data_IF_607556914968
#
_entry.id   IF_607556914968
#
_cell.length_a   1.000
_cell.length_b   1.000
_cell.length_c   1.000
_cell.angle_alpha   90.00
_cell.angle_beta   90.00
_cell.angle_gamma   90.00
#
_symmetry.space_group_name_H-M   'P 1'
#
loop_
_entity.id
_entity.type
_entity.pdbx_description
1 polymer ?
#
# COMPACT_ATOMS: atom_id res chain seq x y z
N UNK A 1 12.02 14.94 17.98
CA UNK A 1 10.27 14.31 17.50
C UNK A 1 9.35 13.44 18.51
N UNK A 2 10.00 12.15 18.38
CA UNK A 2 9.50 11.62 19.43
C UNK A 2 8.83 12.63 20.66
N UNK A 3 9.83 12.80 21.46
CA UNK A 3 9.20 13.96 22.88
C UNK A 3 8.08 14.83 22.46
N UNK A 4 8.07 15.59 21.45
CA UNK A 4 7.22 16.38 20.67
C UNK A 4 6.29 15.64 20.91
N UNK A 5 6.16 14.97 20.11
CA UNK A 5 4.55 13.72 19.49
C UNK A 5 4.24 13.64 20.78
N UNK A 6 4.84 13.00 21.40
CA UNK A 6 4.38 12.41 23.23
C UNK A 6 3.29 13.80 23.84
N UNK A 7 4.26 14.87 23.91
CA UNK A 7 3.71 15.83 24.56
C UNK A 7 2.71 16.32 24.23
N UNK A 8 1.83 16.09 22.88
CA UNK A 8 0.89 16.91 21.78
C UNK A 8 0.12 16.06 22.20
N UNK A 9 0.00 14.57 22.24
CA UNK A 9 -1.19 13.68 21.86
C UNK A 9 -1.19 13.84 24.08
N UNK A 10 -0.54 13.81 24.98
CA UNK A 10 -0.66 13.99 26.31
C UNK A 10 -1.27 15.35 26.53
N UNK A 11 -1.07 16.46 25.66
CA UNK A 11 -2.44 17.92 25.72
C UNK A 11 -3.33 17.23 25.09
N UNK A 12 -4.13 16.50 24.88
CA UNK A 12 -4.60 16.09 24.05
C UNK A 12 -5.23 16.34 22.45
N UNK A 13 -4.25 17.18 22.06
CA UNK A 13 -3.78 17.82 20.51
C UNK A 13 -3.67 16.33 19.36
N UNK A 14 -4.97 16.25 18.35
CA UNK A 14 -4.84 15.18 17.58
C UNK A 14 -3.17 15.21 16.75
N UNK A 15 -2.85 13.76 17.26
CA UNK A 15 -1.42 13.80 16.12
C UNK A 15 -1.22 12.71 15.30
N UNK A 16 -1.48 12.94 13.84
CA UNK A 16 -1.41 12.33 13.28
C UNK A 16 -0.02 12.44 12.85
N UNK A 17 0.77 11.04 12.47
CA UNK A 17 1.87 11.07 11.91
C UNK A 17 2.15 10.59 10.36
N UNK A 18 3.01 11.08 9.41
CA UNK A 18 2.89 10.63 7.73
C UNK A 18 4.13 10.32 7.98
N UNK A 19 4.84 8.91 7.16
CA UNK A 19 6.22 8.52 7.11
C UNK A 19 6.27 7.59 6.23
N UNK A 20 7.61 7.60 5.27
CA UNK A 20 7.98 6.59 4.17
C UNK A 20 8.20 5.47 4.86
N UNK A 21 7.88 4.41 4.55
CA UNK A 21 8.90 3.10 4.41
C UNK A 21 10.26 3.03 2.99
N UNK A 22 11.66 2.88 3.64
CA UNK A 22 12.58 2.98 2.26
C UNK A 22 12.27 1.49 1.54
N UNK A 23 13.04 2.32 0.48
CA UNK A 23 13.20 0.98 -0.54
C UNK A 23 13.90 -0.15 -0.49
N UNK A 24 13.18 -1.17 -1.09
CA UNK A 24 13.90 -2.65 -0.89
C UNK A 24 15.60 -2.53 -1.13
N UNK A 25 16.04 -1.66 -2.21
CA UNK A 25 17.32 -1.36 -2.74
C UNK A 25 18.44 -0.89 -1.58
N UNK A 26 17.84 -0.45 -0.48
CA UNK A 26 18.43 0.74 0.59
C UNK A 26 18.84 -0.85 1.74
N UNK A 27 18.27 -1.84 1.40
CA UNK A 27 19.13 -2.90 2.20
C UNK A 27 18.44 -2.81 3.44
N UNK A 28 18.40 -4.41 3.79
CA UNK A 28 17.59 -5.21 4.90
C UNK A 28 17.64 -4.41 6.25
N UNK A 29 18.90 -4.18 6.57
CA UNK A 29 18.95 -2.87 7.89
C UNK A 29 18.38 -1.69 8.17
N UNK A 30 18.15 -0.59 6.69
CA UNK A 30 17.25 0.09 6.68
C UNK A 30 15.95 0.14 6.63
N UNK A 31 15.12 -1.31 6.51
CA UNK A 31 14.00 -1.74 6.48
C UNK A 31 13.97 -2.06 7.84
N UNK A 32 14.25 -2.74 8.58
CA UNK A 32 13.94 -3.28 9.87
C UNK A 32 14.23 -1.94 10.74
N UNK A 33 15.05 -1.10 10.69
CA UNK A 33 15.63 0.25 11.21
C UNK A 33 14.41 0.71 11.44
N UNK A 34 13.59 0.94 9.89
CA UNK A 34 12.27 1.51 9.89
C UNK A 34 11.05 0.67 10.51
N UNK A 35 10.99 -0.11 10.48
CA UNK A 35 10.21 -1.24 11.27
C UNK A 35 9.84 -0.64 12.58
N UNK A 36 11.38 -1.16 13.04
CA UNK A 36 10.95 -0.20 14.93
C UNK A 36 10.64 0.60 14.91
N UNK A 37 11.30 2.09 14.62
CA UNK A 37 10.82 3.35 14.33
C UNK A 37 9.43 3.74 13.79
N UNK A 38 8.57 2.84 13.18
CA UNK A 38 7.26 3.12 12.74
C UNK A 38 6.78 2.52 13.88
N UNK A 39 6.66 1.01 14.41
CA UNK A 39 6.04 1.01 16.01
C UNK A 39 6.14 2.14 17.27
N UNK A 40 7.48 2.21 17.22
CA UNK A 40 7.68 3.35 18.29
C UNK A 40 6.79 4.47 17.76
N UNK A 41 6.73 5.01 16.79
CA UNK A 41 5.85 5.97 16.27
C UNK A 41 4.50 5.97 16.53
N UNK A 42 4.16 4.95 16.16
CA UNK A 42 2.76 4.37 16.37
C UNK A 42 1.94 4.61 17.67
N UNK A 43 2.54 4.36 18.79
CA UNK A 43 2.12 3.84 19.90
C UNK A 43 2.40 5.70 20.51
N UNK A 44 2.87 6.56 20.05
CA UNK A 44 2.62 8.03 20.65
C UNK A 44 2.12 8.85 19.48
N UNK A 45 1.29 8.05 18.44
CA UNK A 45 0.49 9.54 17.59
C UNK A 45 -0.94 8.52 17.27
N UNK A 46 -2.12 9.67 17.08
CA UNK A 46 -3.49 8.74 17.00
C UNK A 46 -3.80 7.78 15.55
N UNK A 47 -3.12 8.82 14.80
CA UNK A 47 -3.24 8.33 13.25
C UNK A 47 -1.84 8.07 13.30
N UNK A 48 -1.34 6.84 12.19
CA UNK A 48 -0.20 6.89 11.47
C UNK A 48 -0.42 6.34 10.01
N UNK A 49 0.22 7.31 9.27
CA UNK A 49 -0.17 7.18 7.28
C UNK A 49 1.22 6.48 7.41
N UNK A 50 1.11 5.55 6.86
CA UNK A 50 2.54 5.08 6.51
C UNK A 50 2.35 4.31 4.88
N UNK A 51 3.50 5.48 3.99
CA UNK A 51 3.49 5.51 2.24
C UNK A 51 4.87 4.41 2.16
N UNK A 52 4.40 3.80 1.89
CA UNK A 52 5.66 2.39 1.13
C UNK A 52 6.60 3.42 -0.37
N UNK A 53 7.46 3.44 0.17
CA UNK A 53 8.95 4.23 -0.76
C UNK A 53 8.45 2.94 -2.42
N UNK A 54 8.44 2.06 -2.09
CA UNK A 54 8.04 0.92 -3.44
C UNK A 54 6.72 1.06 -3.81
N UNK A 55 5.82 2.09 -3.77
CA UNK A 55 5.05 2.32 -4.30
C UNK A 55 4.28 3.34 -4.99
N UNK A 56 5.03 4.26 -4.99
CA UNK A 56 5.54 5.74 -5.29
C UNK A 56 6.29 5.80 -6.82
N UNK A 57 6.83 4.52 -7.77
CA UNK A 57 6.77 3.83 -8.91
C UNK A 57 5.64 3.84 -9.28
N UNK A 58 4.21 3.93 -8.88
CA UNK A 58 2.84 3.78 -9.99
C UNK A 58 2.16 4.86 -9.70
N UNK A 59 2.41 5.67 -8.81
CA UNK A 59 2.27 7.00 -8.73
C UNK A 59 2.37 7.98 -9.82
N UNK A 60 3.66 8.05 -10.22
CA UNK A 60 4.42 8.99 -11.15
C UNK A 60 4.13 8.25 -12.50
N UNK A 61 3.55 8.53 -13.64
CA UNK A 61 4.08 7.74 -15.30
C UNK A 61 5.03 8.54 -15.40
N UNK A 62 5.90 9.01 -15.14
CA UNK A 62 7.08 9.48 -14.84
C UNK A 62 8.43 8.46 -14.42
N UNK A 63 9.64 8.00 -15.61
CA UNK A 63 10.39 6.68 -14.62
C UNK A 63 10.83 7.26 -13.70
N UNK A 64 10.71 7.05 -12.50
CA UNK A 64 11.36 7.17 -11.13
C UNK A 64 12.84 7.40 -11.40
N UNK A 65 13.88 7.81 -11.20
CA UNK A 65 15.43 7.52 -11.25
C UNK A 65 15.49 7.70 -9.40
N UNK A 66 17.05 7.33 -9.09
CA UNK A 66 17.54 7.68 -7.93
C UNK A 66 17.41 9.12 -7.75
N UNK A 67 17.39 10.47 -8.56
CA UNK A 67 17.79 11.32 -8.33
C UNK A 67 16.86 12.15 -7.79
N UNK A 68 14.95 11.83 -8.57
CA UNK A 68 14.18 12.26 -8.30
C UNK A 68 13.31 11.29 -7.27
N UNK A 69 13.57 9.95 -6.98
CA UNK A 69 12.89 9.35 -5.88
C UNK A 69 12.32 9.96 -4.57
N UNK A 70 13.10 10.70 -4.27
CA UNK A 70 13.11 11.22 -3.18
C UNK A 70 12.31 12.60 -3.36
N UNK A 71 12.17 13.47 -3.98
CA UNK A 71 11.30 14.53 -4.82
C UNK A 71 10.03 14.32 -4.76
N UNK A 72 9.87 12.48 -5.37
CA UNK A 72 8.41 12.01 -5.52
C UNK A 72 7.73 11.65 -3.97
N UNK A 73 8.88 11.31 -2.97
CA UNK A 73 8.45 10.53 -1.71
C UNK A 73 7.68 11.84 -1.04
N UNK A 74 8.57 13.09 -1.27
CA UNK A 74 8.24 14.02 -0.51
C UNK A 74 7.33 14.80 -0.96
N UNK A 75 7.12 15.04 -2.32
CA UNK A 75 5.60 15.42 -3.12
C UNK A 75 4.23 14.79 -2.55
N UNK A 76 4.55 13.50 -2.37
CA UNK A 76 3.46 12.74 -1.68
C UNK A 76 2.95 12.42 -0.20
N UNK A 77 4.26 13.04 0.49
CA UNK A 77 4.36 13.14 1.80
C UNK A 77 3.28 14.36 1.93
N UNK A 78 4.03 15.76 1.14
CA UNK A 78 2.97 16.95 1.08
C UNK A 78 1.96 16.72 0.66
N UNK A 79 1.32 16.31 -0.13
CA UNK A 79 0.20 15.77 -0.56
C UNK A 79 -0.86 14.68 0.04
N UNK A 80 -0.29 14.36 1.03
CA UNK A 80 -0.82 13.68 2.66
C UNK A 80 -1.36 14.65 3.32
N UNK A 81 -0.14 15.74 3.97
CA UNK A 81 -0.28 16.64 5.04
C UNK A 81 -1.57 17.62 4.53
N UNK A 82 -1.27 17.69 3.17
CA UNK A 82 -2.10 18.69 2.41
C UNK A 82 -3.35 18.13 2.28
N UNK A 83 -3.78 17.17 1.72
CA UNK A 83 -5.24 16.84 1.78
C UNK A 83 -6.10 16.46 3.48
N UNK A 84 -5.08 16.04 4.23
CA UNK A 84 -5.61 16.25 5.77
C UNK A 84 -5.90 17.43 5.98
N UNK A 85 -5.06 18.14 6.08
CA UNK A 85 -5.59 19.40 6.24
C UNK A 85 -6.68 20.08 5.54
N UNK A 86 -6.52 20.06 4.12
CA UNK A 86 -7.91 20.42 3.39
C UNK A 86 -8.77 20.02 3.44
N UNK A 87 -9.20 19.07 4.25
CA UNK A 87 -10.76 18.79 4.90
C UNK A 87 -11.11 19.11 6.37
N UNK A 88 -10.08 20.00 6.68
CA UNK A 88 -10.69 20.55 8.30
C UNK A 88 -10.47 22.33 7.95
N UNK A 89 -9.67 22.59 6.88
CA UNK A 89 -9.44 24.31 6.54
C UNK A 89 -9.75 24.84 5.24
N UNK A 90 -10.15 23.64 4.23
CA UNK A 90 -11.15 24.72 3.27
C UNK A 90 -12.78 24.51 3.22
N UNK A 91 -13.24 25.55 3.32
CA UNK A 91 -14.61 25.31 3.54
C UNK A 91 -15.37 24.57 1.91
N UNK A 92 -16.02 23.78 2.68
CA UNK A 92 -16.86 22.83 1.54
C UNK A 92 -18.19 23.48 1.10
N UNK A 93 -19.26 23.00 0.78
CA UNK A 93 -20.58 22.76 0.49
C UNK A 93 -21.09 21.70 1.28
N UNK A 94 -20.21 21.01 1.72
CA UNK A 94 -20.51 19.77 2.91
C UNK A 94 -19.36 20.42 3.63
N UNK A 95 -19.33 20.91 4.98
CA UNK A 95 -17.72 20.64 5.54
C UNK A 95 -17.97 19.42 6.50
N UNK A 96 -17.26 19.05 6.27
CA UNK A 96 -16.48 18.23 7.99
C UNK A 96 -15.76 18.92 9.26
N UNK A 97 -16.48 19.00 10.49
CA UNK A 97 -16.31 19.42 11.60
C UNK A 97 -14.36 18.55 12.12
N UNK A 98 -14.06 19.26 12.78
CA UNK A 98 -13.05 18.67 13.35
C UNK A 98 -13.14 17.96 14.44
N UNK A 99 -14.45 17.63 15.23
CA UNK A 99 -14.86 16.63 15.94
C UNK A 99 -14.99 15.17 15.02
N UNK A 100 -15.64 15.60 13.70
CA UNK A 100 -15.66 14.45 13.00
C UNK A 100 -14.46 13.63 12.39
N UNK A 101 -13.55 14.59 12.21
CA UNK A 101 -11.95 13.70 11.47
C UNK A 101 -11.54 13.48 12.72
N UNK A 102 -11.81 14.15 14.44
CA UNK A 102 -11.19 13.43 15.39
C UNK A 102 -11.62 12.07 16.16
N UNK A 103 -12.95 11.70 15.44
CA UNK A 103 -13.86 10.34 16.07
C UNK A 103 -13.10 9.46 15.48
N UNK A 104 -12.85 9.92 14.03
CA UNK A 104 -12.21 8.49 13.26
C UNK A 104 -10.57 8.57 13.32
N UNK A 105 -9.90 9.51 13.52
CA UNK A 105 -8.59 9.38 13.99
C UNK A 105 -8.37 9.48 14.76
N UNK A 106 -8.84 9.47 15.82
CA UNK A 106 -8.18 9.34 17.46
C UNK A 106 -7.97 8.31 18.12
N UNK A 107 -6.90 7.72 18.06
CA UNK A 107 -6.08 6.34 18.32
C UNK A 107 -6.69 5.28 17.18
N UNK A 108 -6.64 5.52 16.05
CA UNK A 108 -6.73 4.62 14.91
C UNK A 108 -5.66 3.71 14.69
N UNK A 109 -4.52 4.25 15.17
CA UNK A 109 -3.23 3.49 14.74
C UNK A 109 -2.96 3.51 13.70
N UNK A 110 -3.17 2.58 12.49
CA UNK A 110 -2.28 2.30 11.16
C UNK A 110 -3.27 2.94 10.37
N UNK A 111 -3.37 4.34 9.86
CA UNK A 111 -3.86 5.18 8.77
C UNK A 111 -3.68 4.03 7.18
N UNK A 112 -4.42 4.24 6.30
CA UNK A 112 -4.32 3.98 4.92
C UNK A 112 -4.92 5.36 4.14
N UNK A 113 -4.07 5.98 3.05
CA UNK A 113 -4.79 7.24 2.02
C UNK A 113 -4.86 6.81 0.73
N UNK A 114 -5.69 6.35 -0.15
CA UNK A 114 -5.81 6.95 -1.41
C UNK A 114 -6.53 7.96 -1.69
N UNK A 115 -5.75 8.37 -3.06
CA UNK A 115 -6.34 9.68 -4.02
C UNK A 115 -6.42 9.14 -5.26
N UNK A 116 -7.35 9.77 -5.77
CA UNK A 116 -7.68 9.73 -7.22
C UNK A 116 -7.67 10.72 -7.86
N UNK A 117 -8.01 11.27 -9.44
CA UNK A 117 -8.34 12.18 -9.83
C UNK A 117 -8.49 11.96 -11.30
N UNK A 118 -9.56 12.00 -11.61
CA UNK A 118 -10.17 12.10 -13.26
C UNK A 118 -10.83 13.18 -14.02
N UNK A 119 -10.83 13.20 -14.99
CA UNK A 119 -11.99 14.56 -15.77
C UNK A 119 -12.36 13.80 -17.17
N UNK A 120 -13.32 14.64 -17.40
CA UNK A 120 -14.77 14.07 -18.75
C UNK A 120 -15.77 13.00 -18.08
N UNK A 121 -16.38 12.48 -18.84
CA UNK A 121 -17.57 12.35 -18.65
C UNK A 121 -17.99 11.50 -17.28
N UNK A 122 -17.13 10.08 -16.80
CA UNK A 122 -17.10 9.37 -16.40
C UNK A 122 -16.18 9.65 -14.85
N UNK A 123 -16.06 11.19 -14.44
CA UNK A 123 -15.21 11.32 -13.86
C UNK A 123 -14.44 10.99 -12.34
N UNK A 124 -16.22 11.14 -11.70
CA UNK A 124 -16.18 10.78 -9.99
C UNK A 124 -16.00 9.04 -9.96
N UNK A 125 -16.60 8.12 -11.29
CA UNK A 125 -16.61 6.63 -10.90
C UNK A 125 -14.87 6.64 -10.92
N UNK A 126 -14.39 7.17 -12.51
CA UNK A 126 -13.05 6.90 -11.94
C UNK A 126 -11.83 7.59 -11.32
N UNK A 127 -12.06 8.54 -10.92
CA UNK A 127 -11.58 8.89 -9.34
C UNK A 127 -11.68 8.33 -8.25
N UNK A 128 -12.99 7.78 -7.86
CA UNK A 128 -13.59 6.84 -6.48
C UNK A 128 -12.41 5.58 -6.90
N UNK A 129 -12.78 4.85 -8.11
CA UNK A 129 -12.07 3.69 -8.13
C UNK A 129 -10.50 3.96 -7.98
N UNK A 130 -10.09 5.22 -8.42
CA UNK A 130 -8.55 5.26 -8.66
C UNK A 130 -8.18 5.04 -6.92
N UNK A 131 -9.16 5.93 -6.13
CA UNK A 131 -8.81 6.28 -4.51
C UNK A 131 -8.98 4.89 -3.83
N UNK A 132 -9.75 4.07 -4.36
CA UNK A 132 -9.72 2.90 -3.55
C UNK A 132 -9.16 1.65 -4.01
N UNK A 133 -8.48 1.56 -5.23
CA UNK A 133 -7.04 0.65 -5.96
C UNK A 133 -5.93 1.67 -5.87
N UNK A 134 -6.31 2.37 -4.84
CA UNK A 134 -4.94 3.32 -5.32
C UNK A 134 -3.18 3.04 -4.88
N UNK A 135 -2.43 2.88 -5.34
CA UNK A 135 -1.29 1.64 -5.21
C UNK A 135 -0.50 2.00 -3.67
N UNK A 136 -0.74 3.64 -3.01
CA UNK A 136 -0.36 4.16 -1.78
C UNK A 136 -1.27 2.80 -0.82
N UNK A 137 -1.86 2.44 -0.78
CA UNK A 137 -2.88 1.40 -0.10
C UNK A 137 -1.95 0.42 0.32
N UNK A 138 -1.64 -0.06 1.32
CA UNK A 138 -0.77 -1.48 1.99
C UNK A 138 -1.78 -2.47 1.99
N UNK A 139 -3.09 -2.21 2.26
CA UNK A 139 -3.72 -3.25 2.73
C UNK A 139 -5.03 -2.46 1.77
N UNK A 140 -6.10 -3.54 1.18
CA UNK A 140 -7.32 -2.48 1.29
C UNK A 140 -8.34 -1.68 1.86
N UNK A 141 -8.67 -0.83 1.38
CA UNK A 141 -9.86 -0.37 2.19
C UNK A 141 -11.03 -1.55 2.83
N UNK A 142 -11.37 -2.84 2.19
CA UNK A 142 -12.14 -3.16 3.11
C UNK A 142 -11.62 -3.70 4.13
N UNK A 143 -12.60 -3.74 5.05
CA UNK A 143 -12.50 -3.86 6.48
C UNK A 143 -12.19 -2.70 7.56
N UNK A 144 -11.87 -1.64 6.71
CA UNK A 144 -11.94 -0.29 7.33
C UNK A 144 -13.03 0.02 8.45
N UNK A 145 -12.76 0.38 10.27
CA UNK A 145 -14.12 0.31 11.00
C UNK A 145 -14.30 2.26 10.60
N UNK A 146 -13.35 3.14 10.66
CA UNK A 146 -13.34 4.17 10.17
C UNK A 146 -12.94 4.82 8.90
N UNK A 147 -13.63 5.76 8.29
CA UNK A 147 -13.60 5.95 6.80
C UNK A 147 -14.01 7.50 6.78
N UNK A 148 -12.78 8.77 6.41
CA UNK A 148 -12.98 9.58 6.04
C UNK A 148 -13.23 9.57 4.31
N UNK A 149 -14.47 9.98 3.47
CA UNK A 149 -14.04 10.36 2.10
C UNK A 149 -14.34 11.87 2.43
N UNK A 150 -13.34 12.35 1.00
CA UNK A 150 -13.97 14.30 0.80
C UNK A 150 -13.71 13.66 -0.93
N UNK A 151 -14.53 14.96 -1.51
CA UNK A 151 -14.62 14.99 -2.68
C UNK A 151 -14.56 16.60 -3.35
N UNK A 152 -13.51 17.04 -3.72
CA UNK A 152 -13.16 18.32 -4.31
C UNK A 152 -13.72 18.14 -5.77
N UNK A 153 -14.41 19.07 -6.44
CA UNK A 153 -14.82 18.88 -7.55
C UNK A 153 -14.80 20.74 -8.12
N UNK A 154 -14.85 20.14 -9.07
CA UNK A 154 -15.24 22.02 -10.24
C UNK A 154 -16.96 22.45 -9.71
N UNK A 155 -16.97 23.47 -10.13
CA UNK A 155 -18.45 24.07 -9.66
C UNK A 155 -19.39 23.36 -10.68
N UNK A 156 -19.68 22.54 -11.55
CA UNK A 156 -20.10 21.51 -12.38
C UNK A 156 -20.22 20.29 -11.75
N UNK A 157 -19.56 20.31 -10.92
CA UNK A 157 -19.94 18.96 -10.67
C UNK A 157 -21.18 18.46 -10.20
N UNK A 158 -21.77 17.47 -10.64
CA UNK A 158 -23.36 16.70 -10.51
C UNK A 158 -23.63 16.13 -8.59
N UNK A 159 -24.70 16.05 -8.47
CA UNK A 159 -25.25 15.59 -7.33
C UNK A 159 -25.12 14.42 -7.43
N UNK A 160 -25.38 13.61 -9.16
CA UNK A 160 -25.45 12.12 -8.98
C UNK A 160 -23.67 11.55 -9.33
N UNK A 161 -22.75 12.34 -9.48
CA UNK A 161 -21.35 12.32 -9.64
C UNK A 161 -20.71 12.01 -8.05
N UNK A 162 -21.67 12.93 -7.00
CA UNK A 162 -20.90 12.83 -5.92
C UNK A 162 -21.36 11.42 -5.33
N UNK A 163 -22.91 10.83 -5.34
CA UNK A 163 -23.71 9.96 -4.84
C UNK A 163 -23.07 8.82 -5.55
N UNK A 164 -22.29 8.71 -6.33
CA UNK A 164 -21.88 7.26 -7.50
C UNK A 164 -20.41 7.54 -6.60
N UNK A 165 -19.93 8.32 -6.55
CA UNK A 165 -18.69 7.98 -5.89
C UNK A 165 -18.27 7.63 -4.42
N UNK A 166 -19.66 8.51 -3.80
CA UNK A 166 -19.75 7.94 -2.50
C UNK A 166 -20.26 6.28 -2.05
N UNK A 167 -21.23 6.25 -2.96
CA UNK A 167 -21.51 4.57 -3.02
C UNK A 167 -20.82 3.28 -3.10
N UNK A 168 -19.24 4.06 -3.98
CA UNK A 168 -18.49 2.82 -4.52
C UNK A 168 -17.46 2.58 -2.99
N UNK A 169 -17.10 3.73 -2.56
CA UNK A 169 -16.83 4.04 -1.65
C UNK A 169 -17.21 3.40 0.01
N UNK A 170 -18.97 3.01 0.00
CA UNK A 170 -19.50 2.74 0.89
C UNK A 170 -19.25 1.36 0.79
N UNK A 171 -19.71 0.38 -0.48
CA UNK A 171 -19.05 -0.77 -1.27
C UNK A 171 -17.99 -1.48 -0.73
N UNK A 172 -16.78 -0.40 -1.29
CA UNK A 172 -15.76 -1.01 -0.50
C UNK A 172 -15.09 -1.25 0.71
N UNK A 173 -15.72 -0.73 2.20
CA UNK A 173 -15.79 -0.33 3.14
C UNK A 173 -16.29 -1.54 3.93
N UNK A 174 -16.05 -1.63 5.07
CA UNK A 174 -16.60 -2.43 6.21
C UNK A 174 -18.51 -1.88 6.29
N UNK A 175 -19.65 -3.52 5.98
CA UNK A 175 -20.97 -2.61 6.24
C UNK A 175 -21.08 -2.13 7.50
N UNK A 176 -20.84 -2.21 9.08
CA UNK A 176 -20.58 -1.53 9.87
C UNK A 176 -19.68 -0.30 9.93
N UNK A 177 -18.61 0.07 8.89
CA UNK A 177 -17.60 1.11 9.06
C UNK A 177 -18.42 2.38 9.17
N UNK A 178 -18.21 3.45 10.09
CA UNK A 178 -18.69 4.60 10.83
C UNK A 178 -17.45 5.74 9.26
N UNK A 179 -18.22 5.99 8.23
CA UNK A 179 -17.87 6.94 7.00
C UNK A 179 -18.71 8.27 7.18
N UNK A 180 -17.77 9.22 6.87
CA UNK A 180 -17.79 10.13 7.17
C UNK A 180 -17.53 11.01 5.83
N UNK A 181 -17.99 12.19 5.45
CA UNK A 181 -18.61 12.31 4.10
C UNK A 181 -18.46 14.01 3.95
N UNK A 182 -17.05 14.39 3.27
CA UNK A 182 -17.28 16.20 2.64
C UNK A 182 -17.20 16.18 1.51
N UNK A 183 -17.66 17.25 0.87
CA UNK A 183 -17.58 17.61 -0.11
C UNK A 183 -17.47 18.95 -0.53
N UNK A 184 -16.24 19.85 -1.47
CA UNK A 184 -15.72 20.56 -1.60
C UNK A 184 -15.22 21.30 -2.72
N UNK A 185 -15.82 22.44 -3.58
CA UNK A 185 -15.86 23.06 -4.45
C UNK A 185 -14.38 23.94 -4.64
N UNK A 186 -13.79 23.60 -5.73
CA UNK A 186 -12.44 24.38 -6.01
C UNK A 186 -12.52 24.99 -7.74
N UNK A 187 -12.49 26.05 -7.33
CA UNK A 187 -12.61 26.84 -8.58
C UNK A 187 -11.64 26.48 -9.77
N UNK A 188 -10.20 26.19 -9.39
CA UNK A 188 -9.04 25.66 -9.72
C UNK A 188 -9.03 24.12 -10.61
N UNK A 189 -10.09 23.40 -10.13
CA UNK A 189 -10.39 22.33 -11.24
C UNK A 189 -11.39 22.67 -12.55
N UNK A 190 -11.24 22.60 -13.53
CA UNK A 190 -11.54 22.74 -14.76
C UNK A 190 -12.75 21.91 -14.93
N UNK A 191 -12.59 20.23 -15.50
CA UNK A 191 -13.25 19.34 -15.07
C UNK A 191 -12.83 18.08 -14.05
N UNK A 192 -11.54 18.62 -13.48
CA UNK A 192 -11.21 17.42 -12.39
C UNK A 192 -11.92 17.06 -11.07
N UNK A 193 -12.29 15.98 -11.46
CA UNK A 193 -12.78 15.37 -9.48
C UNK A 193 -11.66 14.95 -8.84
N UNK A 194 -10.93 15.48 -7.90
CA UNK A 194 -10.34 14.43 -6.99
C UNK A 194 -11.10 14.38 -5.39
N UNK A 195 -10.93 12.59 -5.97
CA UNK A 195 -11.39 12.12 -4.40
C UNK A 195 -10.16 11.61 -3.20
N UNK A 196 -10.71 11.81 -1.79
CA UNK A 196 -9.43 11.95 -0.89
C UNK A 196 -10.01 10.25 -0.09
N UNK A 197 -9.55 9.34 0.54
CA UNK A 197 -10.08 8.40 1.24
C UNK A 197 -9.09 8.31 2.24
N UNK A 198 -9.40 8.15 3.65
CA UNK A 198 -8.81 7.84 4.75
C UNK A 198 -9.35 6.92 5.19
N UNK A 199 -9.06 5.83 5.12
CA UNK A 199 -9.11 4.49 5.77
C UNK A 199 -8.15 4.08 7.15
N UNK A 200 -9.05 4.06 8.29
CA UNK A 200 -8.70 3.86 9.88
C UNK A 200 -9.52 2.64 10.48
N UNK A 201 -8.47 2.02 11.47
CA UNK A 201 -9.13 1.08 12.17
C UNK A 201 -9.83 -0.02 11.37
N UNK A 202 -8.41 -0.74 10.85
CA UNK A 202 -8.45 -1.96 10.21
C UNK A 202 -8.27 -2.77 11.32
N UNK A 203 -9.19 -3.78 11.20
CA UNK A 203 -8.48 -5.25 12.08
C UNK A 203 -7.12 -5.47 11.75
N UNK A 204 -5.62 -4.65 12.24
CA UNK A 204 -4.72 -5.17 12.24
C UNK A 204 -5.01 -6.58 13.08
N UNK A 205 -5.01 -7.80 12.83
CA UNK A 205 -3.82 -8.99 13.09
C UNK A 205 -3.45 -8.88 14.20
N UNK A 206 -4.31 -9.12 15.51
CA UNK A 206 -3.39 -9.06 16.62
C UNK A 206 -2.45 -10.32 16.61
N UNK A 207 -1.23 -10.27 16.62
CA UNK A 207 -0.36 -11.09 16.68
C UNK A 207 -0.37 -12.19 17.96
N UNK A 208 -1.33 -13.11 16.96
CA UNK A 208 -1.68 -14.31 18.12
C UNK A 208 -3.07 -14.76 17.37
N UNK A 209 -3.79 -14.14 16.53
CA UNK A 209 -4.88 -15.23 16.14
C UNK A 209 -4.32 -16.05 14.42
N UNK A 210 -3.23 -16.98 14.80
CA UNK A 210 -3.63 -17.97 13.89
C UNK A 210 -5.00 -18.29 13.40
N UNK A 211 -5.39 -18.83 12.12
CA UNK A 211 -6.85 -18.76 11.97
C UNK A 211 -6.72 -20.40 12.62
N UNK A 212 -7.78 -20.81 13.62
CA UNK A 212 -8.26 -21.74 14.23
C UNK A 212 -8.72 -22.04 13.40
N UNK A 213 -8.53 -23.54 12.79
CA UNK A 213 -9.06 -24.64 11.99
C UNK A 213 -10.03 -25.76 12.75
N UNK A 214 -11.15 -25.23 12.50
CA UNK A 214 -12.55 -25.98 13.24
C UNK A 214 -12.10 -27.46 13.04
N UNK A 215 -11.89 -27.87 13.81
CA UNK A 215 -11.75 -29.74 13.40
C UNK A 215 -13.68 -29.60 13.36
N UNK A 216 -13.62 -30.28 11.72
CA UNK A 216 -15.08 -30.33 11.46
C UNK A 216 -15.52 -32.04 11.97
N UNK A 217 -16.42 -32.19 12.75
CA UNK A 217 -16.53 -33.67 13.01
C UNK A 217 -17.71 -34.41 12.63
N UNK A 218 -17.58 -35.63 12.92
CA UNK A 218 -18.56 -36.39 12.16
C UNK A 218 -18.68 -36.42 10.40
N UNK A 219 -19.30 -37.56 9.79
CA UNK A 219 -18.93 -38.85 10.35
C UNK A 219 -19.08 -39.91 8.49
N UNK A 220 -18.42 -40.95 8.68
CA UNK A 220 -17.89 -42.08 9.61
C UNK A 220 -18.06 -43.28 8.67
N UNK A 221 -17.32 -44.50 9.23
CA UNK A 221 -17.04 -45.72 8.55
C UNK A 221 -15.72 -45.56 7.62
N UNK A 222 -15.24 -46.87 7.45
CA UNK A 222 -15.47 -48.47 7.66
C UNK A 222 -14.02 -48.72 7.94
N UNK A 223 -14.05 -49.83 8.65
CA UNK A 223 -13.35 -51.22 8.60
C UNK A 223 -12.01 -51.39 9.08
N UNK A 224 -11.15 -51.85 9.82
CA UNK A 224 -10.01 -52.22 10.46
C UNK A 224 -9.00 -53.56 9.54
N UNK A 225 -8.08 -53.29 9.21
CA UNK A 225 -6.98 -54.64 9.59
C UNK A 225 -5.23 -54.33 9.78
N UNK A 226 -4.51 -54.84 10.60
CA UNK A 226 -3.19 -54.77 10.61
C UNK A 226 -2.38 -55.74 9.52
N UNK A 227 -1.12 -56.46 10.14
CA UNK A 227 0.12 -56.24 8.55
C UNK A 227 0.68 -57.17 8.56
N UNK A 228 0.86 -57.68 7.05
CA UNK A 228 2.58 -58.44 7.41
C UNK A 228 3.33 -58.84 6.04
N UNK A 229 4.55 -58.42 5.55
CA UNK A 229 5.32 -58.90 4.85
C UNK A 229 4.95 -59.67 3.28
N UNK A 230 5.61 -59.06 2.46
CA UNK A 230 6.73 -59.77 1.84
C UNK A 230 7.44 -59.70 0.17
N UNK A 231 8.58 -59.72 0.08
CA UNK A 231 9.08 -60.33 -1.13
C UNK A 231 10.40 -59.63 -1.89
N UNK A 232 11.46 -59.85 -2.21
CA UNK A 232 12.19 -60.68 -2.90
C UNK A 232 13.07 -58.67 -3.43
N UNK A 233 14.63 -58.57 -3.07
CA UNK A 233 15.52 -58.29 -3.73
C UNK A 233 16.20 -59.09 -4.65
N UNK A 234 17.04 -58.97 -5.80
CA UNK A 234 18.48 -58.42 -5.20
C UNK A 234 19.37 -57.52 -6.40
N UNK A 235 20.20 -57.16 -5.71
CA UNK A 235 21.50 -56.58 -6.45
C UNK A 235 21.67 -55.85 -7.85
N UNK A 236 22.41 -54.99 -8.00
CA UNK A 236 23.58 -54.64 -8.90
C UNK A 236 24.40 -53.85 -8.59
N UNK A 237 25.93 -53.22 -8.07
CA UNK A 237 26.48 -52.51 -8.95
C UNK A 237 26.60 -51.45 -9.70
N UNK A 238 27.66 -50.54 -9.40
CA UNK A 238 27.92 -49.73 -10.44
C UNK A 238 28.79 -49.86 -11.66
N UNK A 239 28.75 -48.79 -12.95
CA UNK A 239 29.35 -48.05 -13.88
C UNK A 239 29.16 -46.89 -14.42
N UNK A 240 31.25 -46.52 -14.71
CA UNK A 240 31.09 -45.50 -15.28
C UNK A 240 31.14 -44.63 -16.77
N UNK A 241 30.72 -43.64 -17.06
CA UNK A 241 30.18 -42.94 -18.55
C UNK A 241 31.39 -43.09 -19.29
N UNK A 242 30.73 -43.63 -21.03
CA UNK A 242 32.01 -42.94 -22.23
C UNK A 242 30.89 -42.54 -23.31
N UNK A 243 31.14 -40.99 -23.51
CA UNK A 243 30.80 -40.31 -24.81
C UNK A 243 30.52 -41.24 -25.85
N UNK A 244 29.83 -40.29 -27.00
CA UNK A 244 29.95 -39.85 -28.00
C UNK A 244 28.65 -39.21 -28.35
N UNK A 245 29.76 -37.79 -29.52
CA UNK A 245 29.19 -37.13 -30.85
C UNK A 245 27.71 -37.04 -31.55
N UNK A 246 27.33 -36.11 -32.25
CA UNK A 246 27.84 -34.71 -32.72
C UNK A 246 26.71 -34.54 -33.38
N UNK A 247 26.83 -32.79 -32.78
CA UNK A 247 26.34 -31.81 -33.68
C UNK A 247 25.55 -30.52 -34.07
N UNK A 248 25.68 -29.72 -34.32
CA UNK A 248 24.79 -28.45 -34.80
C UNK A 248 24.89 -27.02 -33.91
N UNK A 249 25.68 -26.23 -34.85
CA UNK A 249 25.75 -24.97 -35.24
C UNK A 249 25.39 -23.82 -34.26
N UNK A 250 26.21 -22.40 -34.31
CA UNK A 250 25.42 -21.19 -34.14
C UNK A 250 25.83 -21.15 -32.06
N UNK A 251 26.53 -19.55 -31.90
CA UNK A 251 27.19 -18.88 -32.51
C UNK A 251 27.84 -17.94 -31.13
N UNK A 252 29.36 -17.58 -31.79
CA UNK A 252 30.51 -17.13 -30.33
C UNK A 252 30.85 -15.75 -30.84
N UNK A 253 30.48 -14.86 -31.47
CA UNK A 253 30.39 -13.10 -31.59
C UNK A 253 30.17 -12.20 -30.82
N UNK A 254 30.31 -12.55 -29.64
CA UNK A 254 29.87 -11.14 -28.28
C UNK A 254 31.04 -10.88 -27.28
N UNK A 255 32.77 -11.62 -26.78
CA UNK A 255 33.00 -11.49 -26.12
C UNK A 255 34.46 -10.90 -26.82
N UNK A 256 35.07 -10.49 -27.74
CA UNK A 256 35.51 -10.02 -28.50
C UNK A 256 36.17 -8.76 -27.97
N UNK A 257 34.78 -7.37 -28.15
CA UNK A 257 35.28 -6.01 -27.46
C UNK A 257 35.65 -5.69 -26.42
N UNK A 258 35.99 -6.65 -25.13
CA UNK A 258 36.54 -6.32 -23.63
C UNK A 258 37.52 -5.95 -23.66
N UNK A 259 38.10 -7.05 -24.08
CA UNK A 259 40.24 -6.81 -23.72
C UNK A 259 40.87 -5.96 -24.30
N UNK A 260 40.32 -5.63 -25.58
CA UNK A 260 41.13 -4.59 -26.37
C UNK A 260 41.17 -3.27 -25.79
N UNK A 261 40.44 -2.83 -25.05
CA UNK A 261 40.46 -1.64 -24.38
C UNK A 261 41.47 -1.58 -23.04
N UNK A 262 41.54 -2.80 -22.12
CA UNK A 262 42.61 -2.45 -21.01
C UNK A 262 44.19 -2.10 -21.09
N UNK A 263 44.50 -2.99 -22.47
CA UNK A 263 46.31 -2.48 -22.78
C UNK A 263 46.41 -1.61 -23.08
N UNK A 264 45.41 -0.52 -23.71
CA UNK A 264 46.17 0.48 -24.45
C UNK A 264 46.18 1.46 -23.60
N UNK A 265 45.97 1.73 -22.27
CA UNK A 265 46.53 2.59 -21.32
C UNK A 265 47.59 2.23 -20.43
N UNK A 266 48.68 1.85 -20.92
CA UNK A 266 49.83 1.61 -20.23
C UNK A 266 51.22 2.33 -20.97
N UNK A 267 50.81 2.08 -22.22
CA UNK A 267 51.97 3.42 -22.91
C UNK A 267 51.59 4.41 -23.62
N UNK A 268 51.18 6.23 -22.89
CA UNK A 268 51.94 7.13 -23.15
C UNK A 268 52.36 7.83 -22.09
#
# INVERSE_FOLDING_TARGET
TTLSNIIAKEMGVLTVGVVTRPFRYEGKYRVEQAGRGIEELCKNVDALVVIPNERLKFVSEQKITFQNAFEVADNVLRQAVQSISELITVPGLINLDFADVCTVMRNAGYAHMGVGRASGKDKAEQAAKMAIESPLLETSINGAHGLILNITGSPDIGLEEVEVAATMVQEAAHPDAHIIFGAAIDDSLDDEVRITVIATGFEENRPGKMPEQKPAAGTGLYTTAKPAESSAAPAAEPAAPQTEAAGGGMDDDVFGPIMDFFDKKKRR
#
